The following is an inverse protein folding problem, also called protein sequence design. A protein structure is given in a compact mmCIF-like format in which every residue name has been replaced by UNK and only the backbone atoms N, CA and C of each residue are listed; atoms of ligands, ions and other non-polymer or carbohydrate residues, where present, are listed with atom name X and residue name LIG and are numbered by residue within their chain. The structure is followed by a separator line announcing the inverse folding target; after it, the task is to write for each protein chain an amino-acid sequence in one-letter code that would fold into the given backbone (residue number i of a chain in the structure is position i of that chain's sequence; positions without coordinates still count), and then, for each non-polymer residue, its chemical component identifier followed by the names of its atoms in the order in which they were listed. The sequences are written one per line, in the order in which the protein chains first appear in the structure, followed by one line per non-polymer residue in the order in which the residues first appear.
data_IF_674237563670
#
_entry.id   IF_674237563670
#
_cell.length_a   1.000
_cell.length_b   1.000
_cell.length_c   1.000
_cell.angle_alpha   90.00
_cell.angle_beta   90.00
_cell.angle_gamma   90.00
#
_symmetry.space_group_name_H-M   'P 1'
#
loop_
_entity.id
_entity.type
_entity.pdbx_description
1 polymer ?
#
# COMPACT_ATOMS: atom_id res chain seq x y z
N UNK A 1 16.36 5.87 19.35
CA UNK A 1 15.23 5.22 18.16
C UNK A 1 14.99 5.71 17.00
N UNK A 2 14.41 6.79 17.02
CA UNK A 2 13.86 7.57 16.67
C UNK A 2 14.40 7.70 14.70
N UNK A 3 15.81 7.73 14.33
CA UNK A 3 16.54 7.19 13.72
C UNK A 3 16.18 6.14 12.62
N UNK A 4 15.92 5.15 13.19
CA UNK A 4 16.03 3.55 12.62
C UNK A 4 14.43 3.48 12.00
N UNK A 5 13.71 4.30 13.26
CA UNK A 5 11.88 4.26 12.66
C UNK A 5 12.11 5.25 11.44
N UNK A 6 12.52 6.36 10.95
CA UNK A 6 13.03 6.68 9.98
C UNK A 6 13.11 5.85 8.88
N UNK A 7 14.43 5.68 8.85
CA UNK A 7 14.66 4.69 8.08
C UNK A 7 13.69 3.59 7.15
N UNK A 8 13.17 3.03 8.37
CA UNK A 8 12.14 1.92 7.98
C UNK A 8 10.68 2.30 7.59
N UNK A 9 10.59 3.45 7.90
CA UNK A 9 8.89 4.16 7.83
C UNK A 9 8.78 3.93 6.50
N UNK A 10 9.29 4.02 5.35
CA UNK A 10 8.61 3.10 3.81
C UNK A 10 8.36 1.99 3.81
N UNK A 11 9.23 0.95 4.30
CA UNK A 11 9.21 -0.83 4.15
C UNK A 11 8.12 -1.24 5.24
N UNK A 12 7.52 -0.41 6.39
CA UNK A 12 6.77 -0.01 7.63
C UNK A 12 5.69 0.00 6.74
N UNK A 13 5.39 1.12 6.70
CA UNK A 13 3.77 1.39 5.51
C UNK A 13 3.61 0.35 4.35
N UNK A 14 4.52 -0.51 3.41
CA UNK A 14 4.45 -1.10 2.64
C UNK A 14 3.53 -2.48 3.32
N UNK A 15 4.35 -2.53 4.76
CA UNK A 15 4.09 -3.93 5.35
C UNK A 15 2.46 -3.87 5.78
N UNK A 16 2.13 -2.56 6.41
CA UNK A 16 0.84 -2.30 6.89
C UNK A 16 0.14 -2.61 5.81
N UNK A 17 0.04 -1.73 4.51
CA UNK A 17 -0.59 -1.85 3.53
C UNK A 17 -0.72 -3.29 3.06
N UNK A 18 0.43 -4.22 2.64
CA UNK A 18 -0.16 -5.63 2.46
C UNK A 18 -0.56 -6.23 3.65
N UNK A 19 -0.83 -6.19 5.07
CA UNK A 19 -1.48 -6.92 5.65
C UNK A 19 -2.93 -6.38 5.30
N UNK A 20 -3.09 -4.78 5.22
CA UNK A 20 -4.61 -4.70 5.36
C UNK A 20 -4.85 -5.21 3.79
N UNK A 21 -4.77 -5.13 2.82
CA UNK A 21 -5.12 -5.53 1.74
C UNK A 21 -5.25 -6.95 1.68
N UNK A 22 -4.41 -7.81 2.02
CA UNK A 22 -4.65 -9.26 2.33
C UNK A 22 -5.62 -9.65 2.98
N UNK A 23 -5.85 -9.08 4.06
CA UNK A 23 -7.00 -9.36 5.27
C UNK A 23 -8.15 -9.16 4.31
N UNK A 24 -8.38 -7.84 3.77
CA UNK A 24 -9.40 -7.54 2.97
C UNK A 24 -9.76 -8.38 1.62
N UNK A 25 -8.59 -8.75 1.22
CA UNK A 25 -8.77 -9.94 0.11
C UNK A 25 -9.51 -11.22 0.76
N UNK A 26 -8.68 -12.13 1.75
CA UNK A 26 -9.83 -12.85 2.93
C UNK A 26 -10.79 -12.80 3.08
N UNK A 27 -10.87 -11.51 3.50
CA UNK A 27 -12.69 -11.70 4.00
C UNK A 27 -13.39 -11.30 3.16
N UNK A 28 -13.48 -11.06 2.18
CA UNK A 28 -13.93 -10.49 0.72
C UNK A 28 -14.43 -11.59 -0.06
N UNK A 29 -13.19 -12.71 -0.07
CA UNK A 29 -13.58 -14.05 -0.30
C UNK A 29 -14.52 -14.73 0.23
N UNK A 30 -14.02 -14.68 1.61
CA UNK A 30 -14.91 -15.27 2.51
C UNK A 30 -16.64 -15.19 2.90
N UNK A 31 -17.04 -13.38 2.51
CA UNK A 31 -18.25 -12.97 2.78
C UNK A 31 -18.77 -13.15 0.87
N UNK A 32 -18.46 -14.17 0.16
CA UNK A 32 -19.05 -13.53 -1.40
C UNK A 32 -19.15 -11.82 -1.92
N UNK A 33 -18.14 -10.96 -1.44
CA UNK A 33 -18.01 -9.75 -2.19
C UNK A 33 -17.76 -9.81 -3.86
N UNK A 34 -16.74 -11.18 -4.26
CA UNK A 34 -17.48 -11.48 -5.80
C UNK A 34 -18.02 -11.48 -6.21
N UNK A 35 -19.40 -12.38 -5.52
CA UNK A 35 -20.75 -12.29 -6.47
C UNK A 35 -21.64 -11.01 -6.43
N UNK A 36 -21.20 -10.27 -5.74
CA UNK A 36 -22.08 -9.03 -5.62
C UNK A 36 -21.03 -7.55 -7.23
N UNK A 37 -22.07 -7.73 -8.18
CA UNK A 37 -21.80 -6.90 -9.17
C UNK A 37 -21.85 -5.21 -8.70
N UNK A 38 -20.72 -4.59 -9.08
CA UNK A 38 -20.40 -3.03 -8.55
C UNK A 38 -19.61 -2.65 -10.18
N UNK A 39 -20.66 -1.92 -10.57
CA UNK A 39 -19.76 -0.50 -11.92
C UNK A 39 -18.99 -1.18 -12.78
N UNK A 40 -19.31 -2.35 -13.42
CA UNK A 40 -18.64 -3.27 -14.18
C UNK A 40 -17.82 -4.39 -13.81
N UNK A 41 -17.69 -4.44 -12.62
CA UNK A 41 -17.19 -5.85 -12.03
C UNK A 41 -17.83 -6.05 -10.76
N UNK A 42 -16.63 -6.54 -9.34
CA UNK A 42 -17.24 -6.94 -8.43
C UNK A 42 -16.90 -6.00 -7.21
N UNK A 43 -18.46 -6.13 -6.21
CA UNK A 43 -17.95 -4.99 -5.17
C UNK A 43 -16.52 -5.60 -4.12
N UNK A 44 -16.04 -7.10 -4.43
CA UNK A 44 -14.52 -7.09 -3.88
C UNK A 44 -13.72 -6.11 -4.62
N UNK A 45 -13.82 -6.08 -5.72
CA UNK A 45 -12.51 -5.32 -6.47
C UNK A 45 -12.47 -3.96 -6.27
N UNK A 46 -13.37 -3.66 -6.05
CA UNK A 46 -13.48 -1.66 -5.70
C UNK A 46 -13.32 -2.20 -4.35
N UNK A 47 -13.26 -2.76 -3.24
CA UNK A 47 -12.53 -2.52 -2.18
C UNK A 47 -11.32 -3.01 -1.87
N UNK A 48 -10.76 -3.75 -2.59
CA UNK A 48 -9.23 -3.44 -3.12
C UNK A 48 -8.46 -2.59 -3.63
N UNK A 49 -9.27 -1.92 -4.60
CA UNK A 49 -8.71 -0.82 -5.54
C UNK A 49 -8.84 0.29 -4.22
N UNK A 50 -9.59 0.37 -3.76
CA UNK A 50 -10.15 1.82 -2.89
C UNK A 50 -8.46 1.27 -1.82
N UNK A 51 -8.24 0.01 -1.09
CA UNK A 51 -7.34 -0.25 -0.06
C UNK A 51 -5.80 0.17 -0.54
N UNK A 52 -6.04 -0.38 -1.88
CA UNK A 52 -4.59 0.50 -2.50
C UNK A 52 -4.37 1.33 -2.98
N UNK A 53 -5.37 2.17 -3.12
CA UNK A 53 -5.40 3.80 -3.54
C UNK A 53 -4.97 4.27 -1.78
N UNK A 54 -5.90 3.82 -1.02
CA UNK A 54 -5.75 4.31 0.42
C UNK A 54 -4.64 4.08 0.70
N UNK A 55 -3.86 3.27 0.80
CA UNK A 55 -2.26 3.08 0.88
C UNK A 55 -1.33 3.57 0.35
N UNK A 56 -1.23 3.77 -0.79
CA UNK A 56 -1.00 4.49 -1.83
C UNK A 56 -0.83 5.51 -1.86
N UNK A 57 -1.75 6.58 -1.47
CA UNK A 57 -1.83 7.76 -0.82
C UNK A 57 -1.25 7.87 0.67
N UNK A 58 -1.26 6.94 1.72
CA UNK A 58 -0.29 6.82 2.89
C UNK A 58 1.30 7.08 2.55
N UNK A 59 1.41 6.14 1.84
CA UNK A 59 2.96 5.88 1.74
C UNK A 59 3.86 7.08 1.12
N UNK A 60 2.80 7.50 -0.07
CA UNK A 60 3.47 9.04 -1.11
C UNK A 60 3.19 9.74 0.32
N UNK A 61 1.82 9.99 0.81
CA UNK A 61 2.21 11.13 1.89
C UNK A 61 3.33 11.14 2.88
N UNK A 62 3.64 9.48 3.51
CA UNK A 62 4.87 9.49 4.32
C UNK A 62 6.41 10.09 3.51
N UNK A 63 6.12 9.77 2.45
CA UNK A 63 7.77 10.06 1.69
C UNK A 63 7.52 11.18 1.46
N UNK A 64 6.97 12.10 1.08
CA UNK A 64 6.77 13.59 0.93
C UNK A 64 7.39 14.32 2.08
N UNK A 65 6.52 13.40 3.26
CA UNK A 65 6.94 14.03 4.77
C UNK A 65 8.78 13.51 5.03
N UNK A 66 9.15 12.71 5.09
CA UNK A 66 10.54 12.24 5.19
C UNK A 66 11.17 13.46 4.18
N UNK A 67 10.72 13.72 3.01
CA UNK A 67 11.76 14.31 1.55
C UNK A 67 11.70 15.87 1.91
N UNK A 68 11.14 16.28 3.14
CA UNK A 68 11.10 17.92 3.73
C UNK A 68 12.04 18.36 3.87
N UNK A 69 13.15 17.22 4.91
CA UNK A 69 14.13 17.41 5.59
C UNK A 69 14.95 16.88 5.02
N UNK A 70 16.24 17.45 4.78
CA UNK A 70 17.39 16.33 3.71
C UNK A 70 18.93 17.02 4.04
N UNK A 71 19.05 17.61 5.22
CA UNK A 71 20.04 18.20 5.53
C UNK A 71 21.09 17.51 6.25
N UNK A 72 21.18 16.21 6.42
CA UNK A 72 21.94 14.99 6.73
C UNK A 72 21.78 13.79 5.96
N UNK A 73 22.98 13.52 5.16
CA UNK A 73 23.27 12.16 4.51
C UNK A 73 21.70 11.04 4.96
N UNK A 74 21.58 11.23 6.37
CA UNK A 74 20.81 10.08 6.70
C UNK A 74 19.32 10.06 6.33
N UNK A 75 18.90 11.63 6.68
CA UNK A 75 17.57 11.86 5.88
C UNK A 75 17.58 11.82 4.57
N UNK A 76 18.31 11.69 3.49
CA UNK A 76 18.19 11.83 2.31
C UNK A 76 18.20 9.96 1.80
N UNK A 77 18.69 9.48 2.83
CA UNK A 77 18.72 7.67 2.87
C UNK A 77 17.11 7.81 3.48
N UNK A 78 16.73 7.67 4.31
CA UNK A 78 15.31 7.92 4.58
C UNK A 78 14.44 8.17 3.62
N UNK A 79 14.33 9.44 2.96
CA UNK A 79 13.52 10.22 2.19
C UNK A 79 13.65 8.92 0.78
N UNK A 80 15.06 8.29 0.20
CA UNK A 80 15.02 7.41 -0.72
C UNK A 80 13.77 6.30 -0.09
N UNK A 81 14.21 5.68 1.25
CA UNK A 81 13.89 4.80 1.29
C UNK A 81 11.95 4.90 1.51
N UNK A 82 11.89 5.82 1.73
CA UNK A 82 10.65 6.27 1.51
C UNK A 82 9.58 6.07 0.32
N UNK A 83 10.69 6.44 -0.59
CA UNK A 83 9.93 5.91 -2.14
C UNK A 83 10.04 5.02 -2.78
N UNK A 84 10.82 4.05 -2.20
CA UNK A 84 11.14 2.95 -2.20
C UNK A 84 10.11 1.94 -1.58
N UNK A 85 9.41 2.15 -0.27
CA UNK A 85 8.32 1.75 -0.06
C UNK A 85 7.04 1.83 -0.83
N UNK A 86 6.94 3.63 -1.21
CA UNK A 86 5.74 3.58 -2.78
C UNK A 86 5.67 2.86 -3.93
N UNK A 87 6.95 3.23 -4.27
CA UNK A 87 7.20 1.86 -5.14
C UNK A 87 7.42 -0.05 -5.08
N UNK A 88 7.03 -0.12 -3.86
CA UNK A 88 6.61 -1.57 -3.50
C UNK A 88 5.65 -1.59 -3.51
N UNK A 89 4.44 -0.46 -2.59
CA UNK A 89 2.77 -0.79 -2.94
C UNK A 89 2.54 -0.71 -4.32
N UNK A 90 3.33 0.41 -4.90
CA UNK A 90 2.72 0.34 -6.91
C UNK A 90 2.73 -0.91 -7.14
N UNK A 91 4.04 -1.83 -6.99
CA UNK A 91 4.61 -2.90 -8.04
C UNK A 91 3.97 -4.13 -7.70
N UNK A 92 3.26 -4.23 -5.95
CA UNK A 92 3.05 -5.08 -5.41
C UNK A 92 1.73 -5.51 -5.18
N UNK A 93 0.83 -4.47 -5.50
CA UNK A 93 -0.57 -4.68 -5.68
C UNK A 93 -0.93 -3.93 -7.03
N UNK A 94 -0.42 -4.16 -7.75
CA UNK A 94 -0.44 -3.75 -9.57
C UNK A 94 -1.67 -5.08 -10.14
N UNK A 95 -1.15 -6.33 -9.83
CA UNK A 95 -1.76 -7.68 -10.33
C UNK A 95 -3.10 -7.28 -9.96
N UNK A 96 -3.48 -6.77 -8.94
CA UNK A 96 -5.24 -6.59 -8.38
C UNK A 96 -5.66 -6.02 -9.64
N UNK A 97 -5.72 -5.47 -10.43
CA UNK A 97 -6.37 -4.82 -11.78
C UNK A 97 -6.12 -5.87 -12.87
N UNK A 98 -5.97 -7.08 -12.85
CA UNK A 98 -5.74 -8.55 -13.81
C UNK A 98 -6.27 -9.61 -13.49
N UNK A 99 -5.61 -9.96 -12.44
CA UNK A 99 -5.78 -11.20 -12.02
C UNK A 99 -6.74 -11.51 -10.66
N UNK A 100 -8.19 -12.49 -11.13
CA UNK A 100 -9.45 -12.71 -10.31
C UNK A 100 -8.75 -13.01 -8.81
N UNK A 101 -9.41 -12.40 -8.20
CA UNK A 101 -9.02 -12.13 -6.95
C UNK A 101 -9.44 -13.59 -5.86
N UNK A 102 -10.76 -14.36 -5.92
CA UNK A 102 -11.46 -15.44 -5.29
C UNK A 102 -11.77 -15.92 -6.77
N UNK A 103 -10.67 -17.38 -6.83
CA UNK A 103 -11.05 -18.78 -7.54
C UNK A 103 -11.46 -19.90 -6.76
#
# INVERSE_FOLDING_TARGET
MTMLLRLSAGLIGWAIAFCLIYALHGLGCARGWDAVPLAGSSAHRWVLLGGWAASLAATLFLAILLGRDRSTTLDRVAAALGWVGVAATLVTFAPIVVVPACT
#
